data_IF_593337343462
#
_entry.id   IF_593337343462
#
_cell.length_a   1.000
_cell.length_b   1.000
_cell.length_c   1.000
_cell.angle_alpha   90.00
_cell.angle_beta   90.00
_cell.angle_gamma   90.00
#
_symmetry.space_group_name_H-M   'P 1'
#
loop_
_entity.id
_entity.type
_entity.pdbx_description
1 polymer ?
#
# COMPACT_ATOMS: atom_id res chain seq x y z
N UNK A 1 16.75 15.40 0.11
CA UNK A 1 16.59 14.13 0.23
C UNK A 1 15.42 13.62 -0.05
N UNK A 2 14.63 12.26 -0.48
CA UNK A 2 13.29 11.79 -0.50
C UNK A 2 13.10 11.02 0.84
N UNK A 3 11.99 11.00 1.59
CA UNK A 3 11.90 10.79 2.59
C UNK A 3 10.54 9.81 2.39
N UNK A 4 10.82 8.54 2.27
CA UNK A 4 9.37 7.61 2.09
C UNK A 4 8.98 7.21 3.10
N UNK A 5 7.07 7.37 3.19
CA UNK A 5 6.29 7.54 4.28
C UNK A 5 5.64 6.17 4.05
N UNK A 6 5.25 6.02 2.85
CA UNK A 6 4.55 4.65 2.67
C UNK A 6 4.81 4.08 0.74
N UNK A 7 5.19 3.00 0.35
CA UNK A 7 5.44 2.23 -0.75
C UNK A 7 4.30 1.07 -0.73
N UNK A 8 3.95 1.17 -2.27
CA UNK A 8 3.02 -0.12 -2.36
C UNK A 8 3.55 -0.49 -3.97
N UNK A 9 3.71 -1.76 -4.14
CA UNK A 9 4.09 -2.41 -5.33
C UNK A 9 2.53 -3.61 -5.35
N UNK A 10 2.06 -3.31 -6.80
CA UNK A 10 0.73 -4.81 -7.22
C UNK A 10 2.06 -4.98 -7.84
N UNK A 11 2.29 -6.60 -8.49
CA UNK A 11 2.94 -7.28 -9.49
C UNK A 11 1.69 -8.48 -9.29
N UNK A 12 1.13 -8.98 -11.00
CA UNK A 12 0.37 -10.30 -10.99
C UNK A 12 1.57 -11.44 -11.53
N UNK A 13 2.09 -12.48 -11.68
CA UNK A 13 3.12 -13.48 -11.79
C UNK A 13 3.45 -13.80 -13.25
N UNK A 14 1.65 -14.17 -13.76
CA UNK A 14 1.87 -14.59 -14.51
C UNK A 14 1.81 -13.28 -16.20
N UNK A 15 1.80 -11.54 -15.50
CA UNK A 15 1.34 -10.81 -16.57
C UNK A 15 2.48 -9.30 -16.05
N UNK A 16 3.27 -9.45 -16.60
CA UNK A 16 4.41 -8.77 -16.40
C UNK A 16 3.84 -7.05 -16.80
N UNK A 17 3.34 -7.37 -17.76
CA UNK A 17 2.64 -5.98 -18.03
C UNK A 17 1.37 -5.43 -16.62
N UNK A 18 1.42 -5.87 -15.61
CA UNK A 18 0.30 -5.76 -15.09
C UNK A 18 0.33 -5.40 -13.56
N UNK A 19 1.67 -4.45 -13.23
CA UNK A 19 2.37 -4.07 -12.02
C UNK A 19 2.14 -2.82 -11.99
N UNK A 20 2.13 -2.31 -10.90
CA UNK A 20 2.20 -0.61 -10.25
C UNK A 20 2.67 -0.43 -9.30
N UNK A 21 3.25 0.45 -8.91
CA UNK A 21 4.31 0.81 -8.13
C UNK A 21 3.56 2.18 -7.56
N UNK A 22 3.15 2.60 -6.12
CA UNK A 22 2.95 4.08 -5.69
C UNK A 22 3.90 4.08 -4.71
N UNK A 23 4.52 5.27 -4.38
CA UNK A 23 5.54 5.66 -3.61
C UNK A 23 4.86 7.30 -2.97
N UNK A 24 4.52 7.28 -1.43
CA UNK A 24 4.39 8.54 -0.69
C UNK A 24 5.73 9.21 -0.11
N UNK A 25 6.36 10.48 -0.70
CA UNK A 25 7.66 10.59 0.17
C UNK A 25 7.65 12.29 0.35
N UNK A 26 8.01 12.78 1.25
CA UNK A 26 8.52 13.99 1.22
C UNK A 26 9.61 14.17 0.30
N UNK A 27 9.40 15.41 0.12
CA UNK A 27 10.63 15.95 -0.33
C UNK A 27 10.84 17.80 -0.85
N UNK A 28 11.47 18.25 -0.53
CA UNK A 28 11.84 20.01 0.43
C UNK A 28 10.40 20.39 0.64
N UNK A 29 10.22 19.37 2.09
CA UNK A 29 8.78 19.99 2.90
C UNK A 29 7.61 19.55 2.58
N UNK A 30 7.72 19.44 1.04
CA UNK A 30 6.21 19.27 0.87
C UNK A 30 6.09 17.81 0.47
N UNK A 31 4.84 17.47 -0.06
CA UNK A 31 4.54 15.55 0.06
C UNK A 31 4.03 15.23 -1.16
N UNK A 32 4.26 13.74 -1.83
CA UNK A 32 3.96 13.75 -3.29
C UNK A 32 3.48 12.10 -3.03
N UNK A 33 2.76 11.75 -3.58
CA UNK A 33 2.60 10.34 -4.66
C UNK A 33 2.86 10.32 -5.98
N UNK A 34 4.14 9.41 -5.88
CA UNK A 34 4.74 8.93 -7.37
C UNK A 34 4.32 7.79 -7.67
N UNK A 35 3.20 7.76 -8.54
CA UNK A 35 2.50 6.59 -9.23
C UNK A 35 3.23 6.14 -10.59
N UNK A 36 3.61 4.88 -10.76
CA UNK A 36 4.19 4.54 -11.89
C UNK A 36 3.42 3.03 -12.19
N UNK A 37 3.19 2.60 -13.75
CA UNK A 37 2.37 1.55 -14.26
C UNK A 37 3.38 1.31 -15.37
N UNK A 38 3.35 -0.50 -15.22
CA UNK A 38 4.43 -1.35 -16.64
C UNK A 38 2.88 -1.36 -17.55
N UNK A 39 1.60 -1.74 -16.99
CA UNK A 39 0.92 -1.04 -17.90
C UNK A 39 0.74 -0.43 -18.89
N UNK A 40 0.65 -0.55 -19.98
CA UNK A 40 0.74 0.45 -21.28
C UNK A 40 -1.02 1.30 -20.73
N UNK A 41 -1.96 1.13 -20.47
CA UNK A 41 -2.92 1.75 -19.92
C UNK A 41 -2.90 2.72 -18.87
N UNK A 42 -1.88 2.96 -18.30
CA UNK A 42 -1.75 4.18 -16.84
C UNK A 42 -0.18 4.81 -17.34
N UNK A 43 -0.36 6.40 -17.04
CA UNK A 43 0.62 6.97 -17.40
C UNK A 43 1.65 7.64 -16.37
N UNK A 44 2.41 7.16 -15.87
CA UNK A 44 3.33 7.82 -14.43
C UNK A 44 2.74 9.27 -14.25
N UNK A 45 2.77 9.46 -13.41
CA UNK A 45 1.75 10.75 -12.28
C UNK A 45 2.47 11.12 -10.93
N UNK A 46 2.64 12.38 -10.96
CA UNK A 46 3.26 12.69 -9.64
C UNK A 46 2.15 13.57 -8.98
N UNK A 47 1.25 13.11 -7.79
CA UNK A 47 0.72 13.99 -6.82
C UNK A 47 0.66 14.36 -6.41
N UNK A 48 0.89 15.67 -5.79
CA UNK A 48 0.71 16.76 -4.72
C UNK A 48 -0.33 16.21 -3.95
N UNK A 49 0.35 15.97 -2.53
CA UNK A 49 -0.17 15.43 -1.11
C UNK A 49 -0.74 16.69 -0.46
N UNK A 50 -1.68 16.78 0.54
CA UNK A 50 -2.01 17.80 1.24
C UNK A 50 -1.13 17.23 2.91
N UNK A 51 -0.75 18.13 3.96
CA UNK A 51 0.18 17.47 5.37
C UNK A 51 -1.17 16.79 5.69
N UNK A 52 -2.34 17.47 5.65
CA UNK A 52 -3.60 17.15 6.28
C UNK A 52 -3.77 15.16 6.17
N UNK A 53 -3.63 14.74 4.42
CA UNK A 53 -3.89 13.51 4.14
C UNK A 53 -2.71 12.65 4.98
N UNK A 54 -0.96 13.39 4.62
CA UNK A 54 -0.17 12.92 4.82
C UNK A 54 -0.46 12.43 6.75
N UNK A 55 -0.43 13.98 7.64
CA UNK A 55 -0.70 13.44 8.87
C UNK A 55 -2.27 11.81 9.39
N UNK A 56 -2.91 12.05 8.37
CA UNK A 56 -3.68 10.92 8.44
C UNK A 56 -3.39 10.01 8.10
N UNK A 57 -2.49 9.53 7.11
CA UNK A 57 -1.81 8.10 6.83
C UNK A 57 -0.90 7.97 7.99
N UNK A 58 0.11 9.22 8.45
CA UNK A 58 0.74 8.63 9.99
C UNK A 58 0.03 8.09 10.95
N UNK A 59 -1.16 8.86 10.93
CA UNK A 59 -2.01 8.25 12.33
C UNK A 59 -2.85 7.13 12.03
N UNK A 60 -2.63 6.56 10.71
CA UNK A 60 -2.92 4.81 10.61
C UNK A 60 -2.30 4.20 11.13
N UNK A 61 -0.52 4.12 10.37
CA UNK A 61 0.24 3.11 11.16
C UNK A 61 0.28 3.69 12.43
N UNK A 62 0.78 4.23 13.43
CA UNK A 62 0.40 4.63 14.87
C UNK A 62 -0.27 3.97 15.30
N UNK A 63 -1.61 3.82 14.86
CA UNK A 63 -2.95 2.92 15.23
C UNK A 63 -2.67 1.51 15.53
N UNK A 64 -1.50 0.95 14.37
CA UNK A 64 -1.38 -0.46 14.09
C UNK A 64 -0.17 -0.32 14.33
N UNK A 65 0.41 -0.62 15.72
CA UNK A 65 1.96 -0.95 15.60
C UNK A 65 2.14 -2.34 15.28
N UNK A 66 1.36 -3.22 15.21
CA UNK A 66 1.12 -4.61 15.03
C UNK A 66 1.57 -5.10 13.56
N UNK A 67 1.27 -3.84 12.89
CA UNK A 67 2.16 -4.57 11.30
C UNK A 67 3.47 -4.13 11.43
N UNK A 68 4.39 -3.77 12.61
CA UNK A 68 5.67 -3.40 12.56
C UNK A 68 5.90 -4.64 13.18
N UNK A 69 5.48 -5.48 13.72
CA UNK A 69 5.52 -7.00 13.99
C UNK A 69 5.73 -8.09 13.70
N UNK A 70 5.89 -8.27 12.30
CA UNK A 70 5.33 -8.88 10.95
C UNK A 70 6.03 -8.64 9.76
N UNK A 71 7.17 -9.54 9.59
CA UNK A 71 7.34 -9.33 7.98
C UNK A 71 6.74 -9.71 6.80
N UNK A 72 5.73 -10.61 7.37
CA UNK A 72 4.55 -11.71 5.96
C UNK A 72 3.47 -11.59 6.78
N UNK A 73 2.32 -11.33 6.80
CA UNK A 73 1.03 -11.73 7.28
C UNK A 73 0.56 -13.44 7.25
N UNK A 74 -0.39 -13.94 7.07
CA UNK A 74 -0.61 -15.04 6.89
C UNK A 74 -1.23 -15.43 5.48
N UNK A 75 -0.63 -16.62 5.28
CA UNK A 75 -0.80 -16.79 3.35
C UNK A 75 -2.54 -17.44 3.19
N UNK A 76 -3.01 -16.31 2.77
CA UNK A 76 -4.55 -17.64 2.21
C UNK A 76 -4.44 -18.56 1.19
N UNK A 77 -5.58 -19.41 1.41
CA UNK A 77 -5.63 -20.60 0.26
C UNK A 77 -6.19 -20.50 -1.12
N UNK A 78 -5.30 -19.01 -1.80
CA UNK A 78 -5.75 -18.97 -3.02
C UNK A 78 -4.50 -18.75 -3.95
N UNK A 79 -4.35 -19.45 -5.39
CA UNK A 79 -3.51 -19.08 -5.90
C UNK A 79 -3.57 -18.65 -7.58
N UNK A 80 -3.83 -17.17 -7.52
CA UNK A 80 -4.55 -16.22 -8.70
C UNK A 80 -3.26 -15.58 -9.32
N UNK A 81 -1.88 -15.77 -8.61
CA UNK A 81 -0.49 -15.10 -8.95
C UNK A 81 -0.60 -13.71 -8.97
N UNK A 82 -1.39 -13.05 -8.06
CA UNK A 82 -0.89 -11.65 -7.20
C UNK A 82 -0.11 -11.50 -6.16
N UNK A 83 0.70 -10.19 -6.09
CA UNK A 83 1.74 -10.26 -4.96
C UNK A 83 1.37 -8.91 -4.40
N UNK A 84 1.43 -8.60 -3.34
CA UNK A 84 1.30 -6.95 -2.65
C UNK A 84 2.73 -6.87 -2.18
N UNK A 85 3.14 -5.87 -1.93
CA UNK A 85 4.63 -5.64 -1.33
C UNK A 85 4.76 -4.25 -0.96
N UNK A 86 4.15 -3.93 0.33
CA UNK A 86 4.23 -2.93 1.54
C UNK A 86 5.36 -1.88 1.99
N UNK A 87 5.63 -1.47 1.88
CA UNK A 87 6.98 -0.33 2.81
C UNK A 87 6.10 0.66 3.50
N UNK A 88 6.50 0.37 4.64
CA UNK A 88 5.92 1.80 5.75
C UNK A 88 7.17 2.06 6.75
N UNK A 89 6.90 3.57 6.41
CA UNK A 89 8.11 4.48 6.73
C UNK A 89 7.32 5.40 8.01
N UNK A 90 7.45 5.43 8.55
CA UNK A 90 7.38 6.90 9.87
C UNK A 90 8.58 7.90 9.85
N UNK A 91 9.35 7.55 9.17
CA UNK A 91 10.46 8.36 8.75
C UNK A 91 11.80 8.08 9.44
N UNK A 92 11.44 7.37 10.63
CA UNK A 92 12.68 7.31 11.53
C UNK A 92 12.67 5.19 11.36
N UNK A 93 12.12 5.00 11.36
CA UNK A 93 11.97 3.08 10.86
C UNK A 93 10.93 3.51 9.54
N UNK A 94 11.97 2.52 8.72
CA UNK A 94 10.99 1.51 8.08
C UNK A 94 10.96 -0.11 7.90
N UNK A 95 9.75 0.04 7.47
CA UNK A 95 9.42 -1.86 7.61
C UNK A 95 8.67 -2.25 6.30
N UNK A 96 8.96 -3.08 6.33
CA UNK A 96 8.38 -3.80 4.48
C UNK A 96 7.93 -4.96 4.74
N UNK A 97 6.35 -5.29 4.33
CA UNK A 97 5.52 -6.03 4.38
C UNK A 97 5.51 -6.61 3.48
N UNK A 98 5.25 -8.33 2.97
CA UNK A 98 5.11 -8.43 1.70
C UNK A 98 3.98 -10.15 2.11
N UNK A 99 2.81 -9.21 0.69
CA UNK A 99 1.39 -10.22 1.26
C UNK A 99 1.10 -10.76 -0.15
N UNK A 100 0.72 -12.05 0.19
CA UNK A 100 0.38 -12.49 -1.13
C UNK A 100 -1.57 -12.42 -1.38
N UNK A 101 -1.88 -11.78 -2.46
CA UNK A 101 -3.54 -12.15 -2.00
C UNK A 101 -4.10 -11.97 -1.26
N UNK A 102 -4.24 -10.48 -0.58
CA UNK A 102 -4.47 -9.59 0.36
C UNK A 102 -6.23 -9.58 0.44
N UNK A 103 -6.97 -9.61 -1.29
CA UNK A 103 -7.92 -8.87 -1.17
C UNK A 103 -8.66 -10.21 -1.01
N UNK A 104 -8.47 -11.80 -0.61
CA UNK A 104 -8.83 -12.47 0.14
C UNK A 104 -9.85 -11.91 0.93
N UNK A 105 -9.08 -11.62 2.16
CA UNK A 105 -9.10 -11.22 3.05
C UNK A 105 -10.73 -10.65 3.37
N UNK A 106 -11.02 -10.01 2.39
CA UNK A 106 -12.42 -9.06 1.86
C UNK A 106 -13.57 -10.04 2.48
N UNK A 107 -13.69 -9.65 3.76
CA UNK A 107 -15.71 -10.24 4.22
C UNK A 107 -15.28 -11.40 4.45
N UNK A 108 -14.07 -12.00 4.76
CA UNK A 108 -14.06 -13.36 5.65
C UNK A 108 -14.02 -13.25 6.91
N UNK A 109 -14.61 -14.21 7.76
CA UNK A 109 -14.66 -13.81 9.10
C UNK A 109 -12.98 -14.22 10.02
N UNK A 110 -12.73 -13.93 11.38
CA UNK A 110 -12.08 -12.99 11.11
C UNK A 110 -10.87 -13.74 12.42
N UNK A 111 -11.25 -15.35 12.28
CA UNK A 111 -10.32 -16.23 13.48
C UNK A 111 -8.95 -16.58 13.09
N UNK A 112 -9.49 -16.54 11.32
CA UNK A 112 -7.73 -17.34 11.47
C UNK A 112 -6.96 -16.97 10.38
N UNK A 113 -7.20 -15.79 10.10
CA UNK A 113 -6.15 -14.82 9.53
C UNK A 113 -6.19 -13.22 9.95
N UNK A 114 -5.92 -13.23 11.18
CA UNK A 114 -6.17 -11.91 12.28
C UNK A 114 -5.00 -10.74 11.50
N UNK A 115 -3.48 -11.09 11.23
CA UNK A 115 -2.60 -9.86 10.65
C UNK A 115 -3.00 -10.08 9.08
N UNK A 116 -3.77 -10.69 8.35
CA UNK A 116 -3.63 -10.50 6.58
C UNK A 116 -5.04 -9.96 6.69
N UNK A 117 -5.89 -9.67 7.78
CA UNK A 117 -7.34 -9.04 7.83
C UNK A 117 -6.59 -7.04 8.18
N UNK A 118 -5.92 -7.04 9.13
CA UNK A 118 -5.46 -5.84 9.58
C UNK A 118 -4.44 -5.35 8.98
N UNK A 119 -3.79 -6.07 7.86
CA UNK A 119 -2.90 -5.82 7.24
C UNK A 119 -3.80 -4.90 5.71
N UNK A 120 -4.81 -5.53 5.19
CA UNK A 120 -5.69 -5.21 4.38
C UNK A 120 -6.66 -3.90 4.69
N UNK A 121 -6.80 -4.01 6.12
CA UNK A 121 -8.09 -2.67 6.73
C UNK A 121 -7.49 -1.57 6.83
N UNK A 122 -5.60 -1.60 6.87
CA UNK A 122 -4.67 -0.78 7.15
C UNK A 122 -4.44 0.31 5.66
N UNK A 123 -4.15 -0.85 4.80
CA UNK A 123 -3.86 -0.33 3.38
C UNK A 123 -5.28 0.05 3.03
N UNK A 124 -6.81 -0.35 3.29
CA UNK A 124 -7.91 0.11 2.45
C UNK A 124 -8.31 1.69 3.12
N UNK A 125 -7.57 1.88 4.49
CA UNK A 125 -7.27 2.97 5.44
C UNK A 125 -6.48 4.13 4.58
N UNK A 126 -5.24 3.76 4.33
CA UNK A 126 -4.40 4.79 3.44
C UNK A 126 -4.95 5.34 2.34
N UNK A 127 -5.20 3.77 1.11
CA UNK A 127 -5.75 4.02 -0.31
C UNK A 127 -6.72 4.78 -0.10
N UNK A 128 -7.44 5.11 0.88
CA UNK A 128 -8.97 6.04 0.54
C UNK A 128 -8.49 7.45 1.40
N UNK A 129 -7.44 7.66 1.70
CA UNK A 129 -7.15 8.48 1.75
C UNK A 129 -5.99 9.19 0.48
N UNK A 130 -5.28 8.53 -0.23
CA UNK A 130 -4.69 8.81 -1.31
C UNK A 130 -5.54 8.79 -2.66
N UNK A 131 -6.64 8.28 -2.64
CA UNK A 131 -7.79 8.50 -3.87
C UNK A 131 -8.84 9.81 -3.46
N UNK A 132 -8.74 10.63 -2.12
CA UNK A 132 -9.48 11.69 -1.80
C UNK A 132 -8.22 12.79 -2.09
N UNK A 133 -7.07 12.99 -2.83
CA UNK A 133 -6.34 13.50 -2.45
C UNK A 133 -5.85 13.61 -4.54
N UNK A 134 -6.68 12.56 -4.73
CA UNK A 134 -6.74 12.46 -6.79
C UNK A 134 -5.33 11.50 -7.21
N UNK A 135 -5.05 10.51 -5.89
CA UNK A 135 -4.49 8.85 -6.81
C UNK A 135 -5.65 8.70 -7.48
N UNK A 136 -5.02 8.15 -8.79
CA UNK A 136 -6.43 7.07 -9.28
C UNK A 136 -6.36 5.70 -8.75
N UNK A 137 -7.18 5.39 -8.72
CA UNK A 137 -7.53 3.83 -7.54
C UNK A 137 -6.83 3.13 -8.28
N UNK A 138 -6.35 2.83 -9.57
CA UNK A 138 -5.55 2.00 -10.97
C UNK A 138 -4.25 1.32 -9.91
N UNK A 139 -3.41 2.78 -9.52
CA UNK A 139 -2.69 2.36 -9.04
C UNK A 139 -2.29 1.67 -7.44
N UNK A 140 -4.00 1.10 -6.99
CA UNK A 140 -3.88 1.53 -5.48
C UNK A 140 -5.13 -0.01 -5.88
N UNK A 141 -4.94 -0.68 -6.72
CA UNK A 141 -5.57 -1.98 -7.13
C UNK A 141 -5.39 -3.20 -5.90
N UNK A 142 -6.53 -3.20 -5.28
CA UNK A 142 -6.44 -4.52 -4.31
C UNK A 142 -7.92 -5.05 -4.85
N UNK A 143 -7.43 -6.10 -5.97
CA UNK A 143 -8.19 -7.06 -7.58
C UNK A 143 -9.76 -6.68 -6.37
#
# INVERSE_FOLDING_TARGET
>A
MKRILFEYKYSVWLSFDKSTELTVYEEDGKYYADCHSFSLELRDEKVSLSDVVVEKIKKIYSKNPTIFEFDEPEFPPVLDGSSHEFVFGNGEVTHEVRASNIWYFKGIDTSDYPNGIKLLKTFESIRRQLIKEGVKKEYLRIK
#
